data_IF_146064601234
#
_entry.id   IF_146064601234
#
_cell.length_a   1.000
_cell.length_b   1.000
_cell.length_c   1.000
_cell.angle_alpha   90.00
_cell.angle_beta   90.00
_cell.angle_gamma   90.00
#
_symmetry.space_group_name_H-M   'P 1'
#
loop_
_entity.id
_entity.type
_entity.pdbx_description
1 polymer ?
#
# COMPACT_ATOMS: atom_id res chain seq x y z
N UNK A 1 -43.15 -6.73 -21.50
CA UNK A 1 -42.22 -7.13 -20.87
C UNK A 1 -42.05 -5.81 -20.16
N UNK A 2 -42.47 -5.66 -18.59
CA UNK A 2 -42.84 -4.11 -18.18
C UNK A 2 -41.52 -4.48 -16.96
N UNK A 3 -39.84 -4.26 -16.98
CA UNK A 3 -38.89 -4.20 -16.11
C UNK A 3 -39.46 -2.61 -15.32
N UNK A 4 -40.09 -2.65 -14.47
CA UNK A 4 -40.27 -1.55 -13.47
C UNK A 4 -39.10 -1.36 -12.99
N UNK A 5 -38.05 0.21 -13.30
CA UNK A 5 -36.47 0.00 -12.59
C UNK A 5 -37.07 0.80 -11.66
N UNK A 6 -36.36 -0.67 -10.56
CA UNK A 6 -36.76 -0.22 -9.32
C UNK A 6 -35.60 1.19 -8.63
N UNK A 7 -36.69 1.81 -8.55
CA UNK A 7 -36.74 3.18 -7.51
C UNK A 7 -35.84 3.25 -6.55
N UNK A 8 -35.81 2.06 -5.97
CA UNK A 8 -34.45 1.61 -4.80
C UNK A 8 -33.14 1.42 -5.09
N UNK A 9 -33.03 1.26 -6.38
CA UNK A 9 -31.52 1.35 -7.01
C UNK A 9 -31.27 2.67 -7.03
N UNK A 10 -31.78 4.21 -7.48
CA UNK A 10 -31.35 4.80 -7.78
C UNK A 10 -31.18 6.16 -6.21
N UNK A 11 -31.88 5.66 -4.94
CA UNK A 11 -31.80 6.05 -3.97
C UNK A 11 -30.58 5.91 -3.00
N UNK A 12 -30.01 4.58 -3.74
CA UNK A 12 -28.85 3.78 -2.85
C UNK A 12 -27.69 3.53 -4.21
N UNK A 13 -27.52 4.47 -5.10
CA UNK A 13 -27.06 4.26 -6.12
C UNK A 13 -25.51 4.67 -5.88
N UNK A 14 -25.40 6.01 -4.90
CA UNK A 14 -24.15 6.58 -4.33
C UNK A 14 -23.31 5.91 -3.34
N UNK A 15 -23.90 5.57 -2.45
CA UNK A 15 -23.79 4.29 -1.08
C UNK A 15 -22.70 3.18 -2.16
N UNK A 16 -23.93 2.38 -2.62
CA UNK A 16 -23.46 1.85 -3.40
C UNK A 16 -22.19 1.53 -4.03
N UNK A 17 -21.97 2.79 -5.03
CA UNK A 17 -20.49 3.48 -5.56
C UNK A 17 -19.54 3.68 -4.65
N UNK A 18 -19.74 4.05 -3.53
CA UNK A 18 -18.81 4.18 -2.28
C UNK A 18 -18.31 3.03 -2.25
N UNK A 19 -19.10 2.08 -1.83
CA UNK A 19 -19.01 0.52 -1.52
C UNK A 19 -17.71 0.16 -1.95
N UNK A 20 -18.16 -0.02 -3.33
CA UNK A 20 -17.35 -0.40 -4.81
C UNK A 20 -15.78 0.14 -4.32
N UNK A 21 -16.05 1.35 -4.43
CA UNK A 21 -14.66 1.87 -4.84
C UNK A 21 -13.58 1.58 -3.54
N UNK A 22 -14.06 1.11 -2.41
CA UNK A 22 -13.55 0.34 -1.25
C UNK A 22 -12.74 -0.54 -1.89
N UNK A 23 -13.71 -1.71 -2.47
CA UNK A 23 -12.78 -2.84 -3.14
C UNK A 23 -12.03 -2.69 -4.48
N UNK A 24 -11.97 -1.67 -4.95
CA UNK A 24 -11.40 -1.03 -5.84
C UNK A 24 -10.03 -0.64 -5.41
N UNK A 25 -10.24 0.32 -4.21
CA UNK A 25 -9.07 0.35 -3.75
C UNK A 25 -8.16 -0.76 -3.20
N UNK A 26 -8.49 -1.49 -2.76
CA UNK A 26 -7.65 -3.30 -2.05
C UNK A 26 -7.54 -3.63 -3.46
N UNK A 27 -8.00 -3.78 -4.85
CA UNK A 27 -7.40 -4.28 -5.81
C UNK A 27 -6.24 -3.27 -5.56
N UNK A 28 -6.01 -1.94 -6.57
CA UNK A 28 -4.97 -1.54 -6.56
C UNK A 28 -3.71 -1.53 -5.39
N UNK A 29 -3.62 -1.83 -4.08
CA UNK A 29 -2.93 -2.25 -3.47
C UNK A 29 -2.28 -3.50 -3.48
N UNK A 30 -3.34 -4.78 -4.03
CA UNK A 30 -3.02 -6.56 -4.12
C UNK A 30 -1.82 -6.13 -5.25
N UNK A 31 -2.85 -5.30 -6.34
CA UNK A 31 -2.16 -5.38 -7.39
C UNK A 31 -0.44 -4.36 -7.65
N UNK A 32 -0.58 -3.67 -6.65
CA UNK A 32 1.05 -2.75 -6.75
C UNK A 32 1.77 -3.83 -5.68
N UNK A 33 1.22 -4.26 -5.04
CA UNK A 33 2.39 -5.44 -4.61
C UNK A 33 2.86 -6.69 -5.34
N UNK A 34 1.80 -7.24 -6.04
CA UNK A 34 2.10 -7.82 -7.16
C UNK A 34 3.14 -7.50 -8.40
N UNK A 35 3.13 -5.70 -8.95
CA UNK A 35 3.74 -6.03 -9.97
C UNK A 35 5.06 -6.01 -9.30
N UNK A 36 5.33 -5.38 -7.57
CA UNK A 36 6.33 -4.84 -6.97
C UNK A 36 7.03 -6.40 -7.08
N UNK A 37 6.55 -7.04 -6.59
CA UNK A 37 6.96 -8.53 -6.34
C UNK A 37 7.40 -9.43 -7.51
N UNK A 38 6.69 -8.77 -8.72
CA UNK A 38 7.10 -9.54 -10.14
C UNK A 38 8.51 -8.79 -10.50
N UNK A 39 8.48 -7.72 -10.15
CA UNK A 39 10.35 -6.82 -10.65
C UNK A 39 11.48 -7.64 -9.92
N UNK A 40 11.24 -7.52 -8.54
CA UNK A 40 11.72 -7.78 -7.69
C UNK A 40 12.28 -9.44 -7.83
N UNK A 41 11.83 -10.17 -8.39
CA UNK A 41 11.82 -11.73 -8.47
C UNK A 41 12.90 -11.50 -10.13
N UNK A 42 12.67 -10.62 -11.12
CA UNK A 42 13.06 -10.74 -11.54
C UNK A 42 14.63 -10.08 -11.85
N UNK A 43 14.92 -8.86 -10.60
CA UNK A 43 16.20 -8.78 -10.52
C UNK A 43 16.88 -9.27 -9.43
N UNK A 44 16.24 -10.67 -8.89
CA UNK A 44 17.18 -11.35 -8.13
C UNK A 44 17.43 -12.35 -9.10
N UNK A 45 16.83 -12.82 -10.12
CA UNK A 45 16.66 -14.12 -10.86
C UNK A 45 18.18 -13.40 -12.10
N UNK A 46 18.13 -12.26 -12.12
CA UNK A 46 19.09 -11.81 -13.30
C UNK A 46 20.12 -11.58 -12.48
N UNK A 47 20.30 -11.03 -11.13
CA UNK A 47 21.59 -10.63 -10.46
C UNK A 47 22.26 -12.40 -9.76
N UNK A 48 21.70 -13.56 -10.12
CA UNK A 48 22.04 -14.82 -9.54
C UNK A 48 22.70 -15.38 -11.08
N UNK A 49 22.07 -14.82 -12.27
CA UNK A 49 23.04 -15.58 -13.53
C UNK A 49 23.56 -14.71 -14.09
N UNK A 50 23.74 -13.23 -13.83
CA UNK A 50 24.47 -12.29 -15.02
C UNK A 50 25.99 -12.10 -13.57
N UNK A 51 26.80 -12.35 -14.58
CA UNK A 51 28.51 -12.26 -13.93
C UNK A 51 28.95 -10.66 -14.89
N UNK A 52 29.84 -10.17 -13.42
CA UNK A 52 30.89 -9.03 -14.05
C UNK A 52 32.32 -9.12 -13.30
N UNK A 53 33.17 -9.37 -13.79
CA UNK A 53 34.58 -9.46 -12.92
C UNK A 53 34.55 -10.65 -12.44
N UNK A 54 33.83 -11.74 -13.53
CA UNK A 54 34.15 -13.02 -13.16
C UNK A 54 33.54 -13.44 -11.80
N UNK A 55 32.16 -12.64 -11.09
CA UNK A 55 30.94 -12.50 -10.09
C UNK A 55 30.02 -12.80 -10.35
N UNK A 56 29.34 -13.61 -10.15
CA UNK A 56 27.75 -13.16 -9.88
C UNK A 56 27.31 -12.22 -8.80
N UNK A 57 26.27 -11.50 -9.88
CA UNK A 57 26.06 -9.52 -9.23
C UNK A 57 25.41 -10.06 -8.11
N UNK A 58 24.93 -11.18 -7.54
CA UNK A 58 24.09 -11.82 -6.55
C UNK A 58 25.23 -11.60 -5.48
N UNK A 59 26.15 -11.98 -5.91
CA UNK A 59 27.53 -11.86 -4.88
C UNK A 59 27.60 -10.39 -4.31
N UNK A 60 27.69 -9.20 -5.29
CA UNK A 60 28.25 -8.19 -4.96
C UNK A 60 27.45 -7.60 -3.67
N UNK A 61 28.12 -6.56 -3.02
CA UNK A 61 28.00 -6.31 -1.71
C UNK A 61 26.79 -5.27 -2.11
N UNK A 62 26.86 -4.29 -2.85
CA UNK A 62 26.17 -3.10 -3.45
C UNK A 62 24.74 -3.60 -3.53
N UNK A 63 24.46 -5.08 -4.47
CA UNK A 63 23.70 -5.28 -5.50
C UNK A 63 22.99 -6.33 -3.82
N UNK A 64 23.40 -6.77 -3.07
CA UNK A 64 22.93 -7.11 -1.56
C UNK A 64 22.21 -6.17 -0.96
N UNK A 65 22.48 -5.30 -0.66
CA UNK A 65 21.57 -4.33 0.25
C UNK A 65 20.31 -3.91 -0.93
N UNK A 66 20.95 -3.60 -2.28
CA UNK A 66 19.56 -2.98 -2.71
C UNK A 66 18.50 -4.26 -2.93
N UNK A 67 18.67 -5.34 -3.03
CA UNK A 67 17.95 -6.13 -3.28
C UNK A 67 17.14 -6.60 -1.74
N UNK A 68 18.20 -6.58 -1.32
CA UNK A 68 17.26 -6.43 0.55
C UNK A 68 16.46 -5.38 0.64
N UNK A 69 16.93 -4.27 0.30
CA UNK A 69 15.91 -3.25 0.76
C UNK A 69 14.66 -3.65 0.25
N UNK A 70 14.53 -3.35 -1.17
CA UNK A 70 13.36 -4.02 -2.42
C UNK A 70 12.65 -4.77 -1.31
N UNK A 71 13.37 -6.02 -1.12
CA UNK A 71 12.71 -7.02 -0.80
C UNK A 71 12.00 -7.15 0.68
N UNK A 72 12.22 -6.01 1.53
CA UNK A 72 11.67 -5.85 2.77
C UNK A 72 10.29 -4.69 2.68
N UNK A 73 10.55 -3.89 1.10
CA UNK A 73 9.61 -3.16 0.96
C UNK A 73 8.25 -4.08 0.22
N UNK A 74 8.97 -5.03 -0.40
CA UNK A 74 7.81 -5.78 -1.15
C UNK A 74 6.90 -6.73 -0.11
N UNK A 75 8.00 -7.52 1.01
CA UNK A 75 7.36 -7.90 1.98
C UNK A 75 6.36 -7.34 2.45
N UNK A 76 6.78 -6.58 3.37
CA UNK A 76 5.95 -4.98 4.01
C UNK A 76 4.41 -4.66 3.29
N UNK A 77 4.64 -4.13 2.19
CA UNK A 77 3.28 -4.02 0.89
C UNK A 77 2.43 -5.27 0.93
N UNK A 78 2.74 -6.57 0.82
CA UNK A 78 2.22 -7.75 0.98
C UNK A 78 1.68 -8.24 2.49
N UNK A 79 2.45 -7.42 3.17
CA UNK A 79 1.67 -8.37 5.03
C UNK A 79 0.77 -7.22 5.00
N UNK A 80 1.25 -5.97 4.76
CA UNK A 80 -0.32 -5.02 4.92
C UNK A 80 -1.57 -4.81 4.02
N UNK A 81 -1.03 -5.10 2.50
CA UNK A 81 -2.39 -5.14 1.65
C UNK A 81 -3.28 -7.09 2.17
N UNK A 82 -2.27 -7.93 2.48
CA UNK A 82 -3.08 -9.20 3.05
C UNK A 82 -3.93 -8.81 4.50
N UNK A 83 -3.54 -8.16 5.51
CA UNK A 83 -3.72 -7.80 6.53
C UNK A 83 -4.90 -7.19 6.21
N UNK A 84 -5.02 -5.79 4.81
CA UNK A 84 -6.59 -5.32 4.62
C UNK A 84 -7.37 -6.15 4.10
N UNK A 85 -7.25 -6.98 3.38
CA UNK A 85 -8.26 -8.35 2.76
C UNK A 85 -8.96 -9.24 3.56
N UNK A 86 -8.05 -9.80 4.34
CA UNK A 86 -8.92 -10.26 5.93
C UNK A 86 -9.96 -9.21 6.73
N UNK A 87 -9.51 -8.16 6.38
CA UNK A 87 -10.96 -7.13 6.91
C UNK A 87 -11.65 -7.43 6.25
N UNK A 88 -12.02 -7.14 4.92
CA UNK A 88 -13.39 -7.85 3.80
C UNK A 88 -13.50 -9.11 4.03
N UNK A 89 -12.99 -9.96 4.37
CA UNK A 89 -13.48 -11.38 4.39
C UNK A 89 -14.43 -11.51 5.97
N UNK A 90 -13.95 -10.51 6.92
CA UNK A 90 -14.86 -10.50 8.11
C UNK A 90 -16.02 -9.67 8.08
N UNK A 91 -16.82 -9.37 7.25
CA UNK A 91 -17.15 -8.13 6.77
C UNK A 91 -18.51 -7.99 8.34
N UNK A 92 -18.82 -9.13 9.07
CA UNK A 92 -20.08 -8.89 10.07
C UNK A 92 -18.74 -7.99 11.68
N UNK A 93 -17.78 -8.80 11.67
CA UNK A 93 -16.96 -7.77 12.50
C UNK A 93 -16.47 -6.25 12.61
N UNK A 94 -16.81 -6.00 13.38
CA UNK A 94 -17.05 -4.47 14.21
C UNK A 94 -15.65 -3.93 13.94
N UNK A 95 -14.24 -4.93 14.82
CA UNK A 95 -13.23 -4.17 14.75
C UNK A 95 -12.66 -4.65 12.96
N UNK A 96 -13.40 -5.04 12.16
CA UNK A 96 -12.77 -5.91 10.90
C UNK A 96 -13.40 -4.65 9.83
N UNK A 97 -14.40 -4.05 10.53
CA UNK A 97 -15.30 -3.30 9.90
C UNK A 97 -14.43 -1.40 9.85
N UNK A 98 -13.76 -1.38 11.27
CA UNK A 98 -13.25 -0.34 11.67
C UNK A 98 -11.96 -0.62 10.82
N UNK A 99 -10.98 -0.89 11.19
CA UNK A 99 -9.59 -1.31 10.40
C UNK A 99 -9.99 -1.27 8.82
N UNK A 100 -10.68 -1.91 8.07
CA UNK A 100 -10.99 -1.45 6.31
C UNK A 100 -11.38 -0.34 6.06
N UNK A 101 -12.05 0.38 6.95
CA UNK A 101 -12.40 1.76 7.07
C UNK A 101 -11.09 2.72 6.80
N UNK A 102 -10.74 2.16 8.05
CA UNK A 102 -9.36 3.75 8.28
C UNK A 102 -7.82 2.88 7.04
N UNK A 103 -7.52 1.88 7.00
CA UNK A 103 -6.63 1.05 6.45
C UNK A 103 -6.49 0.65 5.27
N UNK A 104 -7.91 1.29 4.25
CA UNK A 104 -7.85 0.94 2.88
C UNK A 104 -7.40 2.52 2.63
N UNK A 105 -7.74 3.47 2.69
CA UNK A 105 -7.19 4.56 2.08
C UNK A 105 -5.64 4.69 2.45
N UNK A 106 -5.29 4.34 3.70
CA UNK A 106 -3.82 4.17 4.00
C UNK A 106 -2.64 3.02 3.21
N UNK A 107 -3.24 1.55 3.20
CA UNK A 107 -2.55 1.21 2.63
C UNK A 107 -2.75 1.01 0.80
N UNK A 108 -3.74 1.65 0.06
CA UNK A 108 -3.76 1.70 -0.71
C UNK A 108 -2.91 3.04 -1.81
N UNK A 109 -2.72 4.12 -0.14
CA UNK A 109 -1.48 5.19 -0.49
C UNK A 109 -0.21 5.03 -0.57
N UNK A 110 0.21 3.84 0.60
CA UNK A 110 1.49 3.85 0.85
C UNK A 110 2.08 2.67 -0.08
N UNK A 111 1.12 1.59 -0.63
CA UNK A 111 1.62 0.87 -1.30
C UNK A 111 1.59 1.34 -2.94
N UNK A 112 0.88 1.41 -3.62
CA UNK A 112 0.97 2.17 -4.56
C UNK A 112 1.97 3.45 -5.05
N UNK A 113 2.36 4.20 -3.84
CA UNK A 113 3.20 5.12 -3.62
C UNK A 113 4.81 4.37 -3.78
N UNK A 114 4.83 3.34 -3.58
CA UNK A 114 6.03 3.05 -3.45
C UNK A 114 6.39 2.03 -4.59
N UNK A 115 5.57 1.52 -5.63
CA UNK A 115 5.73 0.61 -6.41
C UNK A 115 6.44 0.99 -7.49
N UNK A 116 6.01 2.51 -8.19
CA UNK A 116 7.12 2.94 -9.02
C UNK A 116 8.48 3.38 -8.71
N UNK A 117 8.64 3.83 -7.83
CA UNK A 117 10.10 4.14 -7.33
C UNK A 117 10.98 2.21 -7.67
N UNK A 118 10.46 1.38 -6.66
CA UNK A 118 10.66 0.02 -6.42
C UNK A 118 11.15 -0.57 -7.42
N UNK A 119 10.17 -0.27 -8.69
CA UNK A 119 10.45 -0.79 -9.43
C UNK A 119 11.24 -0.23 -10.81
N UNK A 120 11.34 0.76 -10.58
CA UNK A 120 12.44 1.76 -11.43
C UNK A 120 13.99 0.87 -10.79
N UNK A 121 14.09 1.19 -9.50
CA UNK A 121 15.30 0.37 -9.10
C UNK A 121 15.54 -0.68 -9.49
N UNK A 122 14.65 -2.10 -9.62
CA UNK A 122 14.57 -2.85 -10.02
C UNK A 122 14.69 -3.11 -11.53
N UNK A 123 14.58 -1.76 -11.93
CA UNK A 123 15.11 -2.25 -13.94
C UNK A 123 16.37 -1.52 -13.86
N UNK A 124 16.84 -0.90 -12.72
CA UNK A 124 18.24 -0.44 -12.47
C UNK A 124 19.16 -1.68 -12.60
N UNK A 125 18.66 -2.21 -11.56
CA UNK A 125 19.58 -3.85 -11.22
C UNK A 125 19.67 -4.43 -12.67
N UNK A 126 19.32 -4.58 -13.42
CA UNK A 126 19.12 -4.96 -15.05
C UNK A 126 19.93 -4.51 -15.43
N UNK A 127 20.16 -2.95 -15.53
CA UNK A 127 20.60 -2.39 -16.67
C UNK A 127 20.08 -2.20 -17.69
N UNK A 128 20.53 -2.11 -19.15
CA UNK A 128 19.48 -1.83 -20.46
C UNK A 128 18.29 -3.07 -20.41
N UNK A 129 18.67 -4.65 -20.12
CA UNK A 129 17.80 -5.28 -20.15
C UNK A 129 16.31 -4.72 -19.18
N UNK A 130 16.59 -4.01 -18.16
CA UNK A 130 15.53 -3.62 -17.55
C UNK A 130 14.70 -2.42 -18.16
N UNK A 131 15.42 -2.18 -19.22
CA UNK A 131 14.62 -1.15 -20.08
C UNK A 131 14.06 -1.16 -20.98
N UNK A 132 14.61 -2.71 -22.12
CA UNK A 132 13.76 -2.82 -23.17
C UNK A 132 12.66 -3.46 -23.16
N UNK A 133 11.83 -3.41 -24.13
CA UNK A 133 10.57 -4.31 -23.91
C UNK A 133 10.74 -5.73 -24.51
N UNK A 134 11.98 -6.05 -24.52
CA UNK A 134 11.96 -7.88 -24.58
C UNK A 134 11.82 -7.84 -23.48
N UNK A 135 11.74 -7.65 -22.56
CA UNK A 135 11.87 -7.70 -20.53
C UNK A 135 10.49 -6.74 -19.73
N UNK A 136 10.25 -8.42 -19.28
CA UNK A 136 8.60 -7.22 -18.53
C UNK A 136 9.30 -6.47 -17.65
N UNK A 137 10.04 -5.86 -17.22
CA UNK A 137 10.14 -4.36 -16.08
C UNK A 137 9.61 -3.23 -16.68
N UNK A 138 10.28 -3.31 -18.13
CA UNK A 138 9.35 -1.85 -18.71
C UNK A 138 7.66 -1.63 -18.86
N UNK A 139 7.16 -2.86 -19.13
CA UNK A 139 5.53 -2.70 -18.90
C UNK A 139 5.35 -2.82 -17.30
N UNK A 140 6.20 -3.22 -16.63
CA UNK A 140 5.77 -3.53 -14.98
C UNK A 140 5.51 -2.00 -14.56
N UNK A 141 6.80 -1.34 -14.83
CA UNK A 141 7.37 0.25 -14.70
C UNK A 141 5.81 1.40 -14.86
N UNK A 142 5.79 1.01 -16.17
CA UNK A 142 4.53 1.76 -17.20
C UNK A 142 2.84 1.52 -16.28
N UNK A 143 3.16 0.49 -16.00
CA UNK A 143 2.08 -0.02 -15.28
C UNK A 143 1.46 0.69 -13.84
N UNK A 144 2.68 0.79 -12.93
CA UNK A 144 2.38 1.13 -11.61
C UNK A 144 1.57 2.17 -11.14
N UNK A 145 2.25 3.25 -12.21
CA UNK A 145 1.95 4.71 -11.84
C UNK A 145 -0.19 4.68 -11.59
N UNK A 146 -0.73 4.00 -12.79
CA UNK A 146 -2.13 3.92 -12.90
C UNK A 146 -2.94 3.65 -11.24
N UNK A 147 -2.09 2.99 -10.58
CA UNK A 147 -2.69 2.42 -9.05
C UNK A 147 -2.75 3.47 -8.52
N UNK A 148 -1.72 4.57 -8.63
CA UNK A 148 -1.70 5.59 -7.69
C UNK A 148 -2.49 6.72 -7.89
N UNK A 149 -3.66 6.69 -9.03
CA UNK A 149 -3.83 7.78 -9.47
C UNK A 149 -5.34 7.17 -9.54
N UNK A 150 -5.99 6.18 -9.98
CA UNK A 150 -7.32 5.95 -10.37
C UNK A 150 -7.85 5.79 -8.97
N UNK A 151 -9.20 5.55 -8.63
CA UNK A 151 -9.82 5.27 -7.51
C UNK A 151 -9.51 6.55 -6.41
N UNK A 152 -8.67 7.73 -6.90
CA UNK A 152 -8.07 8.62 -6.01
C UNK A 152 -6.49 8.63 -5.70
N UNK A 153 -6.37 10.06 -6.08
CA UNK A 153 -4.86 10.16 -5.95
C UNK A 153 -4.16 10.09 -4.45
N UNK A 154 -2.91 10.02 -4.47
CA UNK A 154 -2.76 10.11 -2.62
C UNK A 154 -3.11 11.47 -2.39
N UNK A 155 -3.20 12.72 -2.85
CA UNK A 155 -3.98 13.88 -1.92
C UNK A 155 -5.54 13.22 -1.72
N UNK A 156 -6.10 12.69 -2.34
CA UNK A 156 -7.47 12.01 -1.96
C UNK A 156 -7.53 10.91 -1.09
N UNK A 157 -6.50 9.71 -0.89
CA UNK A 157 -6.66 9.29 0.38
C UNK A 157 -5.88 9.84 1.93
N UNK A 158 -5.25 10.99 1.28
CA UNK A 158 -5.00 11.28 2.76
C UNK A 158 -5.92 12.20 3.31
N UNK A 159 -6.80 13.09 2.34
CA UNK A 159 -7.99 13.50 3.07
C UNK A 159 -9.60 12.57 3.41
N UNK A 160 -9.09 11.39 2.86
CA UNK A 160 -10.34 10.08 3.33
C UNK A 160 -9.67 9.99 4.62
N UNK A 161 -8.50 9.59 5.04
CA UNK A 161 -7.54 9.07 6.41
C UNK A 161 -8.28 10.32 7.12
N UNK A 162 -8.06 11.80 7.31
CA UNK A 162 -8.31 12.82 7.94
C UNK A 162 -10.13 13.03 8.22
N UNK A 163 -10.62 13.03 7.23
CA UNK A 163 -12.23 12.41 7.42
C UNK A 163 -12.93 11.44 8.60
N UNK A 164 -11.59 10.60 8.34
CA UNK A 164 -11.90 8.96 9.29
C UNK A 164 -11.85 9.69 10.84
N UNK A 165 -10.31 10.12 10.98
CA UNK A 165 -10.29 10.62 11.93
C UNK A 165 -11.13 11.89 12.98
N UNK A 166 -11.65 12.30 11.51
CA UNK A 166 -12.38 13.71 12.48
C UNK A 166 -13.75 13.48 12.97
N UNK A 167 -14.10 12.76 12.14
CA UNK A 167 -15.68 12.31 11.86
C UNK A 167 -15.92 10.82 13.06
N UNK A 168 -15.18 10.19 12.86
CA UNK A 168 -15.32 7.96 13.22
C UNK A 168 -14.28 8.22 14.16
N UNK A 169 -13.92 8.90 15.42
CA UNK A 169 -12.78 8.60 16.69
C UNK A 169 -13.12 7.57 16.75
N UNK A 170 -13.73 6.26 16.72
CA UNK A 170 -14.08 5.66 17.57
C UNK A 170 -13.08 3.98 16.29
N UNK A 171 -13.20 4.60 15.11
CA UNK A 171 -12.38 3.66 13.97
C UNK A 171 -11.37 4.30 14.76
N UNK A 172 -10.29 4.77 14.79
CA UNK A 172 -8.99 5.57 14.96
C UNK A 172 -8.74 4.88 16.76
N UNK A 173 -9.46 4.71 17.37
CA UNK A 173 -9.34 4.08 18.53
C UNK A 173 -8.94 2.40 18.51
N UNK A 174 -10.03 1.71 17.56
CA UNK A 174 -9.45 0.30 17.21
C UNK A 174 -8.60 0.24 16.60
N UNK A 175 -7.95 1.04 15.21
CA UNK A 175 -6.87 0.76 14.87
C UNK A 175 -5.24 0.98 15.92
N UNK A 176 -5.90 1.71 16.90
CA UNK A 176 -4.44 2.50 17.94
C UNK A 176 -4.33 1.13 18.30
N UNK A 177 -5.21 0.65 19.27
CA UNK A 177 -5.35 -0.37 20.19
C UNK A 177 -4.96 -1.72 19.36
N UNK A 178 -4.90 -2.15 18.54
CA UNK A 178 -4.36 -3.35 17.15
C UNK A 178 -3.14 -2.80 17.30
N UNK A 179 -2.47 -1.85 16.80
CA UNK A 179 -1.16 -1.41 16.88
C UNK A 179 -0.13 -1.39 17.49
N UNK A 180 -0.81 -0.50 19.06
CA UNK A 180 -0.24 -1.09 20.17
C UNK A 180 0.70 -2.20 20.69
N UNK A 181 -1.04 -3.52 20.24
CA UNK A 181 -0.71 -4.60 20.54
C UNK A 181 0.62 -5.22 19.65
N UNK A 182 0.62 -4.86 18.29
CA UNK A 182 1.54 -5.41 17.51
C UNK A 182 2.92 -4.80 18.07
N UNK A 183 3.25 -3.64 18.37
CA UNK A 183 4.40 -3.01 18.68
C UNK A 183 5.27 -3.78 20.25
N UNK A 184 3.76 -4.42 20.77
CA UNK A 184 4.34 -4.85 22.00
C UNK A 184 5.43 -5.65 22.30
N UNK A 185 6.54 -5.10 23.05
CA UNK A 185 7.80 -6.21 23.34
C UNK A 185 9.05 -5.86 22.43
N UNK A 186 8.79 -4.87 21.50
CA UNK A 186 9.73 -4.26 20.12
C UNK A 186 9.99 -2.33 20.53
N UNK A 187 11.34 -1.95 21.21
CA UNK A 187 11.50 -1.13 21.33
C UNK A 187 11.56 -0.02 20.57
N UNK A 188 11.72 -0.21 19.19
CA UNK A 188 11.87 0.38 18.02
C UNK A 188 10.48 0.83 17.42
N UNK A 189 9.62 -0.35 17.11
CA UNK A 189 8.28 -0.13 16.95
C UNK A 189 7.41 0.48 18.13
N UNK A 190 7.80 0.35 19.52
CA UNK A 190 6.95 1.07 20.27
C UNK A 190 7.40 2.56 20.57
N UNK A 191 8.50 3.29 19.82
CA UNK A 191 8.78 4.76 19.91
C UNK A 191 8.12 5.00 18.87
N UNK A 192 8.55 4.29 17.31
CA UNK A 192 7.27 4.48 16.48
C UNK A 192 6.05 5.22 16.53
N UNK A 193 4.96 3.84 17.04
CA UNK A 193 3.87 3.98 17.77
C UNK A 193 3.31 5.64 18.52
N UNK A 194 4.50 6.04 19.59
CA UNK A 194 4.55 6.95 20.15
C UNK A 194 4.55 7.85 19.55
N UNK A 195 5.50 8.10 18.50
CA UNK A 195 5.41 9.31 17.82
C UNK A 195 4.23 9.07 16.64
N UNK A 196 3.82 8.07 16.24
CA UNK A 196 2.16 8.34 15.41
C UNK A 196 0.95 8.58 16.31
N UNK A 197 1.30 8.26 17.55
CA UNK A 197 -0.25 8.98 18.70
C UNK A 197 0.19 10.04 18.84
N UNK A 198 1.39 10.71 19.13
CA UNK A 198 1.60 12.57 19.38
C UNK A 198 0.96 13.16 17.74
N UNK A 199 1.36 13.05 16.93
CA UNK A 199 0.33 12.78 15.25
C UNK A 199 -1.07 13.20 15.44
N UNK A 200 -1.63 12.08 15.99
CA UNK A 200 -3.42 11.38 15.72
C UNK A 200 -3.61 12.62 16.62
N UNK A 201 -3.17 12.63 18.07
CA UNK A 201 -4.39 13.77 18.69
C UNK A 201 -3.53 15.08 18.81
N UNK A 202 -2.58 15.66 17.67
CA UNK A 202 -2.83 16.97 17.50
C UNK A 202 -3.31 17.65 16.26
N UNK A 203 -4.73 18.48 16.79
CA UNK A 203 -5.24 18.36 15.81
C UNK A 203 -4.63 20.01 14.60
N UNK A 204 -3.53 20.51 15.03
CA UNK A 204 -3.04 21.37 14.69
C UNK A 204 -1.51 20.82 13.54
N UNK A 205 -1.38 19.40 13.62
CA UNK A 205 -0.50 18.95 12.63
C UNK A 205 -1.34 18.16 11.95
N UNK A 206 -2.67 17.97 12.33
CA UNK A 206 -3.25 16.91 10.80
C UNK A 206 -3.61 17.83 9.94
N UNK A 207 -3.67 19.17 9.42
CA UNK A 207 -4.01 19.99 8.62
C UNK A 207 -2.62 20.04 7.67
N UNK A 208 -1.41 19.89 8.48
CA UNK A 208 -0.21 20.47 7.65
C UNK A 208 0.62 19.55 7.53
N UNK A 209 0.30 17.71 7.84
CA UNK A 209 1.31 16.67 7.96
C UNK A 209 0.51 15.67 7.39
N UNK A 210 -0.85 16.00 6.76
CA UNK A 210 -1.16 14.59 6.50
C UNK A 210 -0.66 13.40 5.78
N UNK A 211 0.58 13.72 4.82
CA UNK A 211 0.78 12.85 3.89
C UNK A 211 1.36 11.77 4.75
N UNK A 212 2.20 12.59 5.55
CA UNK A 212 3.25 12.02 6.80
C UNK A 212 2.01 11.13 8.31
N UNK A 213 1.71 11.90 8.05
CA UNK A 213 0.44 10.60 9.11
C UNK A 213 0.19 9.41 8.27
N UNK A 214 0.09 9.49 7.48
CA UNK A 214 -0.69 8.27 6.38
C UNK A 214 0.66 7.31 6.22
N UNK A 215 1.89 7.59 6.07
CA UNK A 215 2.68 6.95 5.64
C UNK A 215 2.96 6.76 6.79
N UNK A 216 3.21 7.10 7.97
CA UNK A 216 3.15 6.65 9.71
C UNK A 216 2.13 5.64 9.95
N UNK A 217 1.13 5.46 9.57
CA UNK A 217 0.10 4.98 10.00
C UNK A 217 0.07 3.40 8.84
N UNK A 218 1.16 3.48 8.01
CA UNK A 218 1.20 2.40 6.82
C UNK A 218 2.49 1.40 7.25
#
# INVERSE_FOLDING_TARGET
NNAKPTVTLAARGVPAIVAMLTYCRLDCAVSSAALMRSAIANAVHHAEHRHSGGRALINEPLMQQVLADLSLDVEAAIALSFRLARSFDRARDPRAAAWRRLMTPVTKYWVTKIASPLIAEAMECLGGNGYVEEWPLAALYREAPVNAIWEGSGNVMSLDVLRVLQKEPEVAEFVTEELRGACAGDAALTAAFERLQAVLYEPRLLDVRERQLVESLA
#
